data_IF_523405553500
#
_entry.id   IF_523405553500
#
_cell.length_a   1.000
_cell.length_b   1.000
_cell.length_c   1.000
_cell.angle_alpha   90.00
_cell.angle_beta   90.00
_cell.angle_gamma   90.00
#
_symmetry.space_group_name_H-M   'P 1'
#
loop_
_entity.id
_entity.type
_entity.pdbx_description
1 polymer ?
#
# COMPACT_ATOMS: atom_id res chain seq x y z
N UNK A 1 18.96 -0.07 21.55
CA UNK A 1 17.94 -0.32 21.34
C UNK A 1 17.90 0.04 19.70
N UNK A 2 17.56 -0.97 18.68
CA UNK A 2 17.47 -1.02 17.11
C UNK A 2 16.42 0.60 16.99
N UNK A 3 17.23 1.39 16.13
CA UNK A 3 16.27 2.75 15.77
C UNK A 3 15.25 1.88 14.89
N UNK A 4 14.08 2.85 15.73
CA UNK A 4 12.65 2.89 14.80
C UNK A 4 12.76 3.21 13.27
N UNK A 5 12.02 2.24 11.84
CA UNK A 5 12.13 2.51 10.67
C UNK A 5 11.24 1.60 10.20
N UNK A 6 10.73 2.33 9.42
CA UNK A 6 9.24 2.13 8.36
C UNK A 6 9.90 2.34 6.94
N UNK A 7 9.35 0.78 6.87
CA UNK A 7 9.61 0.85 4.91
C UNK A 7 8.11 0.91 4.23
N UNK A 8 8.40 1.79 3.82
CA UNK A 8 6.34 2.07 2.63
C UNK A 8 7.22 1.34 1.11
N UNK A 9 5.95 0.44 0.22
CA UNK A 9 6.45 -0.08 -0.79
C UNK A 9 4.82 0.12 -1.47
N UNK A 10 5.07 1.43 -2.85
CA UNK A 10 4.37 1.35 -3.91
C UNK A 10 4.74 0.70 -4.82
N UNK A 11 4.20 0.23 -5.58
CA UNK A 11 4.22 -0.67 -6.25
C UNK A 11 3.04 -0.57 -7.65
N UNK A 12 3.87 -1.65 -9.29
CA UNK A 12 2.64 -1.54 -10.02
C UNK A 12 2.10 -3.09 -9.86
N UNK A 13 1.27 -3.34 -10.28
CA UNK A 13 0.60 -4.61 -10.38
C UNK A 13 1.43 -5.79 -10.96
N UNK A 14 1.36 -6.89 -10.42
CA UNK A 14 2.34 -7.63 -11.09
C UNK A 14 3.84 -7.25 -10.70
N UNK A 15 4.49 -6.42 -10.38
CA UNK A 15 5.93 -6.47 -9.94
C UNK A 15 6.47 -7.01 -8.93
N UNK A 16 5.62 -7.67 -8.17
CA UNK A 16 6.35 -8.44 -7.04
C UNK A 16 6.62 -8.03 -5.64
N UNK A 17 6.31 -6.12 -5.50
CA UNK A 17 6.34 -5.68 -4.67
C UNK A 17 5.29 -5.91 -3.22
N UNK A 18 4.39 -6.65 -3.45
CA UNK A 18 4.04 -7.09 -2.01
C UNK A 18 5.04 -8.59 -1.72
N UNK A 19 5.80 -9.47 -2.48
CA UNK A 19 5.80 -10.40 -1.78
C UNK A 19 7.33 -10.02 -1.60
N UNK A 20 8.29 -8.90 -1.94
CA UNK A 20 9.63 -8.22 -1.39
C UNK A 20 9.00 -7.86 -0.32
N UNK A 21 7.77 -7.12 -0.02
CA UNK A 21 7.73 -6.71 1.20
C UNK A 21 7.30 -7.64 2.57
N UNK A 22 6.85 -8.74 2.25
CA UNK A 22 6.70 -9.96 2.63
C UNK A 22 8.11 -10.33 3.30
N UNK A 23 8.80 -10.65 2.53
CA UNK A 23 10.27 -11.50 2.25
C UNK A 23 11.13 -10.47 3.64
N UNK A 24 11.36 -8.53 3.21
CA UNK A 24 11.45 -7.84 4.32
C UNK A 24 11.23 -8.24 5.51
N UNK A 25 9.69 -8.09 5.77
CA UNK A 25 9.49 -8.70 7.34
C UNK A 25 9.96 -9.88 8.28
N UNK A 26 9.53 -10.80 7.62
CA UNK A 26 10.11 -11.89 7.47
C UNK A 26 11.48 -11.56 8.37
N UNK A 27 12.74 -11.13 7.46
CA UNK A 27 14.24 -10.67 7.59
C UNK A 27 14.49 -9.93 8.21
N UNK A 28 13.54 -9.02 8.73
CA UNK A 28 13.79 -8.24 9.99
C UNK A 28 13.20 -8.13 10.43
N UNK A 29 12.30 -9.10 11.12
CA UNK A 29 11.46 -9.80 12.20
C UNK A 29 10.35 -9.00 12.55
N UNK A 30 9.86 -8.04 11.59
CA UNK A 30 8.85 -6.79 12.49
C UNK A 30 7.38 -7.40 11.08
N UNK A 31 6.41 -6.34 11.49
CA UNK A 31 5.12 -6.71 11.26
C UNK A 31 4.62 -5.74 9.59
N UNK A 32 4.18 -6.56 9.16
CA UNK A 32 3.68 -6.39 7.58
C UNK A 32 2.01 -5.63 7.28
N UNK A 33 2.06 -4.78 6.73
CA UNK A 33 0.88 -4.39 6.58
C UNK A 33 0.78 -4.11 5.25
N UNK A 34 -0.55 -4.73 4.52
CA UNK A 34 -0.85 -4.48 3.32
C UNK A 34 -2.05 -3.72 3.24
N UNK A 35 -3.13 -3.70 2.21
CA UNK A 35 -4.47 -3.19 2.17
C UNK A 35 -5.48 -3.64 3.35
N UNK A 36 -5.15 -5.17 2.96
CA UNK A 36 -6.46 -6.15 4.10
C UNK A 36 -6.12 -5.70 5.51
N UNK A 37 -4.33 -6.08 5.82
CA UNK A 37 -4.20 -5.71 7.45
C UNK A 37 -4.31 -4.22 8.17
N UNK A 38 -4.39 -3.18 7.32
CA UNK A 38 -4.84 -2.36 7.83
C UNK A 38 -6.11 -2.02 7.84
N UNK A 39 -7.17 -2.37 7.22
CA UNK A 39 -8.31 -2.84 7.22
C UNK A 39 -8.95 -3.32 8.53
N UNK A 40 -8.44 -4.43 8.79
CA UNK A 40 -8.51 -5.66 10.16
C UNK A 40 -8.15 -4.58 11.19
N UNK A 41 -6.78 -3.58 11.11
CA UNK A 41 -6.28 -3.20 12.25
C UNK A 41 -7.03 -1.90 12.61
N UNK A 42 -7.66 -1.42 11.74
CA UNK A 42 -8.87 -0.68 11.63
C UNK A 42 -9.92 -1.04 12.49
N UNK A 43 -10.63 -1.91 12.23
CA UNK A 43 -11.78 -2.75 12.96
C UNK A 43 -10.91 -3.30 14.81
N UNK A 44 -10.10 -3.43 14.79
CA UNK A 44 -9.21 -4.33 15.88
C UNK A 44 -9.36 -2.69 17.27
N UNK A 45 -8.75 -1.83 16.91
CA UNK A 45 -8.37 -0.29 17.35
C UNK A 45 -9.81 0.56 17.55
N UNK A 46 -10.71 -0.16 17.18
CA UNK A 46 -12.15 0.87 17.40
C UNK A 46 -12.06 2.30 16.84
N UNK A 47 -11.26 2.63 15.59
CA UNK A 47 -11.10 3.53 15.14
C UNK A 47 -12.76 3.75 13.93
N UNK A 48 -13.15 2.45 13.56
CA UNK A 48 -14.72 2.25 13.10
C UNK A 48 -15.49 2.14 13.76
N UNK A 49 -15.80 2.42 15.16
CA UNK A 49 -16.79 2.37 16.08
C UNK A 49 -16.33 3.69 16.49
N UNK A 50 -15.59 4.59 16.76
CA UNK A 50 -15.56 6.05 16.80
C UNK A 50 -15.75 7.14 16.22
N UNK A 51 -15.92 6.31 14.76
CA UNK A 51 -16.72 7.39 13.84
C UNK A 51 -17.56 7.00 13.77
N UNK A 52 -18.17 5.91 14.08
CA UNK A 52 -20.03 6.18 14.24
C UNK A 52 -20.93 6.65 15.34
N UNK A 53 -19.63 6.62 16.34
CA UNK A 53 -20.21 7.20 17.04
C UNK A 53 -20.35 9.30 17.43
N UNK A 54 -19.34 9.60 16.41
CA UNK A 54 -19.42 10.89 15.80
C UNK A 54 -20.55 10.98 14.77
N UNK A 55 -21.16 10.04 14.30
CA UNK A 55 -22.22 10.23 12.92
C UNK A 55 -23.38 9.69 13.76
N UNK A 56 -23.99 10.71 13.95
CA UNK A 56 -25.17 10.31 15.20
C UNK A 56 -26.50 9.81 14.11
N UNK A 57 -26.20 8.30 14.13
CA UNK A 57 -27.27 7.64 13.01
C UNK A 57 -26.73 6.06 12.94
N UNK A 58 -27.70 5.24 14.04
CA UNK A 58 -27.09 4.18 13.60
C UNK A 58 -27.92 3.14 11.96
N UNK A 59 -27.60 2.69 11.34
CA UNK A 59 -27.56 1.38 10.92
C UNK A 59 -26.69 0.39 10.73
N UNK A 60 -27.00 -0.49 11.05
CA UNK A 60 -26.46 -2.03 11.74
C UNK A 60 -25.03 -2.17 11.33
N UNK A 61 -23.98 -2.88 11.95
CA UNK A 61 -22.96 -3.24 11.74
C UNK A 61 -22.44 -3.71 10.58
N UNK A 62 -22.94 -4.35 9.78
CA UNK A 62 -22.63 -5.12 8.31
C UNK A 62 -22.62 -4.16 7.03
N UNK A 63 -23.66 -3.12 6.48
CA UNK A 63 -23.55 -3.04 5.58
C UNK A 63 -22.88 -1.70 4.95
N UNK A 64 -22.53 -0.45 6.02
CA UNK A 64 -21.17 0.08 5.43
C UNK A 64 -20.03 -0.62 5.56
N UNK A 65 -19.74 -1.15 6.41
CA UNK A 65 -19.08 -2.39 6.61
C UNK A 65 -18.62 -2.76 5.16
N UNK A 66 -19.85 -3.52 4.75
CA UNK A 66 -20.01 -4.14 3.35
C UNK A 66 -20.09 -3.08 1.94
N UNK A 67 -19.88 -2.16 2.07
CA UNK A 67 -19.81 -0.85 1.51
C UNK A 67 -18.39 -0.36 1.24
N UNK A 68 -17.72 -0.79 2.35
CA UNK A 68 -15.96 0.28 2.51
C UNK A 68 -15.53 -0.80 2.01
N UNK A 69 -15.78 -2.83 2.58
CA UNK A 69 -15.39 -3.74 1.52
C UNK A 69 -15.62 -4.19 0.21
N UNK A 70 -16.85 -3.87 -0.62
CA UNK A 70 -17.55 -4.17 -1.85
C UNK A 70 -17.35 -2.96 -2.76
N UNK A 71 -17.11 -1.94 -1.86
CA UNK A 71 -15.63 -0.43 -2.81
C UNK A 71 -14.03 -1.48 -3.04
N UNK A 72 -13.97 -2.09 -1.97
CA UNK A 72 -12.23 -2.88 -2.16
C UNK A 72 -12.82 -4.06 -2.44
N UNK A 73 -13.53 -4.59 -3.25
CA UNK A 73 -13.60 -6.07 -3.86
C UNK A 73 -14.02 -6.57 -5.39
N UNK A 74 -15.66 -5.42 -5.92
CA UNK A 74 -15.66 -6.12 -6.85
C UNK A 74 -15.54 -4.97 -7.77
N UNK A 75 -15.40 -5.47 -8.92
CA UNK A 75 -15.20 -4.54 -10.38
C UNK A 75 -15.58 -3.27 -10.30
N UNK A 76 -14.87 -2.33 -10.47
CA UNK A 76 -14.57 -1.22 -11.42
C UNK A 76 -16.12 -0.54 -11.73
N UNK A 77 -16.68 -0.31 -11.05
CA UNK A 77 -17.61 0.98 -11.12
C UNK A 77 -18.00 1.76 -10.29
N UNK A 78 -17.62 3.12 -10.47
CA UNK A 78 -17.94 4.26 -9.99
C UNK A 78 -19.31 4.57 -9.77
N UNK A 79 -19.64 4.53 -8.13
CA UNK A 79 -21.51 5.24 -8.08
C UNK A 79 -20.77 6.76 -6.93
N UNK A 80 -20.53 7.70 -7.90
CA UNK A 80 -21.92 8.38 -7.62
C UNK A 80 -23.08 7.49 -6.26
N UNK A 81 -22.66 8.14 -5.32
CA UNK A 81 -24.15 8.28 -4.08
C UNK A 81 -23.09 9.40 -2.92
N UNK A 82 -24.20 10.62 -3.03
CA UNK A 82 -24.06 11.86 -2.20
C UNK A 82 -24.33 10.98 -0.84
N UNK A 83 -23.87 10.04 -0.09
CA UNK A 83 -24.34 9.51 1.14
C UNK A 83 -23.16 8.88 2.55
N UNK A 84 -23.61 9.37 3.26
CA UNK A 84 -22.65 8.66 4.79
C UNK A 84 -21.43 9.31 4.90
N UNK A 85 -20.33 9.27 4.05
CA UNK A 85 -18.87 8.91 4.35
C UNK A 85 -17.96 10.05 3.34
N UNK A 86 -17.52 11.46 3.50
CA UNK A 86 -16.86 11.71 2.12
C UNK A 86 -16.00 11.14 2.12
N UNK A 87 -14.60 10.81 0.59
CA UNK A 87 -13.87 10.20 0.75
C UNK A 87 -12.51 10.69 1.42
N UNK A 88 -12.58 12.53 1.87
CA UNK A 88 -11.66 13.07 2.51
C UNK A 88 -11.95 11.90 3.66
N UNK A 89 -13.27 12.11 4.76
CA UNK A 89 -12.86 11.44 6.07
C UNK A 89 -12.21 9.98 6.05
N UNK A 90 -12.52 9.50 5.23
CA UNK A 90 -11.95 7.34 4.98
C UNK A 90 -10.83 7.45 4.44
N UNK A 91 -9.89 8.96 4.18
CA UNK A 91 -8.57 8.48 4.20
C UNK A 91 -7.94 9.40 5.58
N UNK A 92 -8.50 10.49 5.73
CA UNK A 92 -8.23 10.62 7.18
C UNK A 92 -7.99 9.29 8.30
N UNK A 93 -9.11 8.62 8.39
CA UNK A 93 -9.17 7.82 9.22
C UNK A 93 -8.09 6.61 8.80
N UNK A 94 -7.73 6.28 7.35
CA UNK A 94 -6.68 5.30 7.15
C UNK A 94 -5.35 5.93 7.50
N UNK A 95 -5.11 7.63 7.22
CA UNK A 95 -3.80 8.20 7.51
C UNK A 95 -3.59 7.91 9.17
N UNK A 96 -5.05 8.17 10.16
CA UNK A 96 -4.84 7.05 11.37
C UNK A 96 -4.15 6.18 11.85
N UNK A 97 -4.84 5.28 11.28
CA UNK A 97 -4.20 3.70 11.16
C UNK A 97 -3.14 3.48 10.85
N UNK A 98 -2.46 4.02 9.75
CA UNK A 98 -1.49 3.67 9.21
C UNK A 98 -0.40 4.95 10.44
N UNK A 99 -0.47 5.85 10.50
CA UNK A 99 0.58 6.84 11.83
C UNK A 99 0.41 5.69 13.04
N UNK A 100 -0.78 5.21 13.56
CA UNK A 100 -0.99 4.23 14.41
C UNK A 100 -0.09 2.69 14.31
N UNK A 101 -0.22 2.41 13.55
CA UNK A 101 0.89 0.93 13.10
C UNK A 101 2.42 1.15 12.94
N UNK A 102 2.61 2.37 12.57
CA UNK A 102 3.74 2.74 12.07
C UNK A 102 4.62 3.87 13.77
N UNK A 103 3.75 3.26 14.78
CA UNK A 103 3.96 3.82 16.19
C UNK A 103 5.85 2.72 16.67
N UNK A 104 5.14 1.74 16.11
CA UNK A 104 6.60 0.79 15.37
C UNK A 104 7.35 0.70 14.43
N UNK A 105 8.14 -0.34 14.27
CA UNK A 105 8.97 -0.53 13.22
C UNK A 105 8.17 -1.38 12.62
N UNK A 106 7.76 -1.49 10.86
CA UNK A 106 7.01 -1.78 10.07
C UNK A 106 7.90 -1.75 9.03
N UNK A 107 6.50 -2.43 8.01
CA UNK A 107 6.70 -2.51 6.73
C UNK A 107 5.16 -2.20 5.97
N UNK A 108 4.99 -1.65 4.94
CA UNK A 108 3.69 -1.02 4.59
C UNK A 108 3.62 -0.51 3.13
N UNK A 109 2.64 -1.20 2.74
CA UNK A 109 2.72 -1.51 1.04
C UNK A 109 1.30 -0.71 0.58
N UNK A 110 1.55 0.66 -0.26
CA UNK A 110 0.81 1.27 -0.81
C UNK A 110 -0.05 2.41 0.31
N UNK A 111 -0.91 2.89 -0.10
CA UNK A 111 -2.41 3.22 0.63
C UNK A 111 -1.57 4.81 0.57
N UNK A 112 -0.76 5.42 0.01
CA UNK A 112 -0.34 6.60 0.57
C UNK A 112 0.86 6.82 1.56
N UNK A 113 1.00 5.71 2.16
CA UNK A 113 1.64 5.89 3.29
C UNK A 113 2.96 6.25 2.96
N UNK A 114 4.30 6.45 2.57
CA UNK A 114 4.85 7.50 2.18
C UNK A 114 4.93 8.83 2.14
N UNK A 115 3.34 9.23 1.65
CA UNK A 115 3.20 10.58 1.70
C UNK A 115 2.88 10.84 3.38
N UNK A 116 1.93 9.70 3.72
CA UNK A 116 1.51 10.17 4.95
C UNK A 116 2.57 10.19 6.26
N UNK A 117 3.52 9.45 5.81
CA UNK A 117 5.07 9.42 6.84
C UNK A 117 5.55 10.38 7.09
N UNK A 118 5.30 11.25 5.55
CA UNK A 118 6.65 11.87 5.27
C UNK A 118 7.65 12.76 6.08
N UNK A 119 7.01 12.70 7.24
CA UNK A 119 7.79 13.21 8.57
C UNK A 119 8.60 12.68 9.11
N UNK A 120 8.23 11.34 9.16
CA UNK A 120 9.01 10.16 10.13
C UNK A 120 10.49 10.46 10.27
N UNK A 121 11.46 10.48 10.54
CA UNK A 121 13.31 10.38 10.04
C UNK A 121 13.12 8.94 9.37
N UNK A 122 12.93 8.19 10.39
CA UNK A 122 12.85 6.49 10.21
C UNK A 122 12.30 6.08 8.83
N UNK A 123 11.51 6.77 7.89
CA UNK A 123 11.17 6.35 6.83
C UNK A 123 11.80 5.96 5.48
N UNK A 124 12.05 4.96 4.88
CA UNK A 124 12.34 4.26 3.55
C UNK A 124 11.14 4.01 2.97
N UNK A 125 11.24 5.07 1.68
CA UNK A 125 9.98 4.58 0.43
C UNK A 125 10.28 4.14 -0.69
N UNK A 126 9.81 3.20 -1.00
CA UNK A 126 10.24 2.51 -1.97
C UNK A 126 9.32 2.11 -3.84
N UNK A 127 9.56 2.40 -4.82
CA UNK A 127 8.53 2.14 -5.64
C UNK A 127 9.04 1.01 -6.07
N UNK A 128 8.36 -0.27 -6.52
CA UNK A 128 8.60 -1.60 -7.12
C UNK A 128 7.75 -0.93 -8.71
N UNK A 129 8.65 -1.08 -10.20
CA UNK A 129 7.68 -1.64 -11.01
C UNK A 129 9.17 -2.89 -12.19
N UNK A 130 8.22 -3.23 -13.10
CA UNK A 130 8.48 -4.17 -13.88
C UNK A 130 8.07 -4.08 -15.64
N UNK A 131 8.83 -4.52 -16.25
CA UNK A 131 8.30 -4.46 -18.21
C UNK A 131 6.54 -5.17 -17.59
N UNK A 132 5.59 -4.52 -19.01
CA UNK A 132 4.82 -5.20 -18.85
C UNK A 132 4.86 -7.04 -18.98
N UNK A 133 5.48 -7.94 -20.01
CA UNK A 133 5.56 -8.67 -20.38
C UNK A 133 6.19 -9.73 -18.76
N UNK A 134 6.89 -9.10 -18.06
CA UNK A 134 7.12 -9.67 -16.53
C UNK A 134 6.36 -9.63 -15.40
N UNK A 135 5.28 -8.71 -15.62
CA UNK A 135 4.34 -8.45 -14.56
C UNK A 135 3.27 -9.66 -15.02
N UNK A 136 2.89 -9.98 -16.24
CA UNK A 136 1.98 -10.83 -16.68
C UNK A 136 2.07 -12.45 -16.50
N UNK A 137 3.52 -12.62 -16.69
CA UNK A 137 3.85 -13.29 -16.58
C UNK A 137 4.22 -14.19 -14.59
N UNK A 138 4.55 -13.24 -13.68
CA UNK A 138 3.99 -13.29 -12.74
C UNK A 138 2.89 -13.41 -11.98
N UNK A 139 1.82 -12.91 -12.90
CA UNK A 139 0.67 -12.91 -12.33
C UNK A 139 -0.12 -14.86 -12.76
N UNK A 140 0.61 -14.93 -13.69
CA UNK A 140 0.07 -16.21 -14.46
C UNK A 140 0.70 -17.06 -13.26
N UNK A 141 1.30 -17.36 -12.75
CA UNK A 141 2.16 -18.30 -11.78
C UNK A 141 0.97 -18.66 -10.85
N UNK A 142 0.52 -17.69 -10.41
CA UNK A 142 -0.93 -17.72 -9.33
C UNK A 142 -2.12 -17.96 -9.92
N UNK A 143 -1.85 -17.38 -11.19
CA UNK A 143 -3.89 -17.99 -11.90
C UNK A 143 -3.62 -18.28 -13.47
N UNK A 144 -2.76 -20.01 -13.23
CA UNK A 144 -2.65 -20.42 -14.58
C UNK A 144 -4.28 -20.95 -15.44
N UNK A 145 -3.61 -20.63 -16.74
CA UNK A 145 -5.03 -20.82 -17.52
C UNK A 145 -6.03 -19.29 -17.84
N UNK A 146 -5.42 -18.19 -17.02
CA UNK A 146 -6.15 -16.70 -16.81
C UNK A 146 -5.20 -16.45 -19.08
N UNK A 147 -6.38 -15.90 -19.74
CA UNK A 147 -6.13 -15.38 -20.95
C UNK A 147 -5.03 -13.81 -20.94
N UNK A 148 -3.38 -13.74 -21.38
CA UNK A 148 -2.46 -12.83 -21.00
C UNK A 148 -3.01 -11.62 -21.56
N UNK A 149 -4.35 -11.10 -22.16
CA UNK A 149 -5.06 -10.16 -22.82
C UNK A 149 -6.13 -9.88 -21.77
N UNK A 150 -6.34 -10.67 -20.89
CA UNK A 150 -7.44 -10.44 -19.32
C UNK A 150 -6.21 -9.84 -18.52
N UNK A 151 -5.44 -10.54 -18.16
CA UNK A 151 -4.62 -10.16 -17.02
C UNK A 151 -3.70 -8.94 -17.82
N UNK A 152 -3.57 -8.49 -18.81
CA UNK A 152 -2.94 -7.01 -19.31
C UNK A 152 -3.83 -5.78 -18.96
N UNK A 153 -5.11 -6.41 -19.46
CA UNK A 153 -6.03 -5.35 -19.26
C UNK A 153 -6.48 -4.93 -17.27
N UNK A 154 -6.50 -5.73 -17.23
CA UNK A 154 -6.67 -6.24 -15.04
C UNK A 154 -5.78 -5.23 -14.62
N UNK A 155 -4.61 -5.79 -15.26
CA UNK A 155 -3.07 -4.70 -14.62
C UNK A 155 -3.17 -3.17 -15.06
N UNK A 156 -3.40 -2.76 -16.71
CA UNK A 156 -3.12 -1.35 -16.68
C UNK A 156 -4.74 -0.74 -15.97
N UNK A 157 -5.70 -1.80 -15.34
CA UNK A 157 -6.50 -0.57 -14.67
C UNK A 157 -6.44 -0.50 -13.37
N UNK A 158 -6.26 -1.51 -12.92
CA UNK A 158 -5.60 -1.55 -11.29
C UNK A 158 -4.10 -0.48 -11.30
N UNK A 159 -3.18 -0.64 -12.14
CA UNK A 159 -2.16 1.17 -12.04
C UNK A 159 -2.81 2.43 -12.06
N UNK A 160 -3.90 2.36 -13.51
CA UNK A 160 -4.49 3.94 -13.26
C UNK A 160 -5.28 3.98 -12.30
N UNK A 161 -5.87 2.82 -11.27
CA UNK A 161 -6.90 3.11 -9.99
C UNK A 161 -5.63 3.59 -9.17
N UNK A 162 -4.36 3.08 -8.87
CA UNK A 162 -3.21 3.34 -7.84
C UNK A 162 -2.70 4.82 -8.53
N UNK A 163 -2.88 5.27 -9.61
CA UNK A 163 -2.40 6.38 -9.76
C UNK A 163 -3.45 7.50 -9.71
N UNK A 164 -4.34 7.63 -9.97
CA UNK A 164 -5.62 8.55 -9.67
C UNK A 164 -6.01 8.32 -8.62
N UNK A 165 -5.92 7.45 -7.06
CA UNK A 165 -6.19 7.51 -6.02
C UNK A 165 -5.04 8.59 -5.86
N UNK A 166 -3.19 7.77 -6.14
CA UNK A 166 -2.36 8.74 -5.19
C UNK A 166 -2.04 9.97 -5.46
N UNK A 167 -2.44 10.62 -6.58
CA UNK A 167 -2.83 12.03 -7.33
C UNK A 167 -3.36 12.96 -6.74
N UNK A 168 -5.03 12.30 -6.19
CA UNK A 168 -6.05 12.68 -5.76
C UNK A 168 -5.40 13.12 -4.21
N UNK A 169 -5.03 12.36 -3.15
CA UNK A 169 -4.66 12.73 -1.94
C UNK A 169 -3.23 13.26 -1.70
N UNK A 170 -2.49 12.87 -2.62
CA UNK A 170 -0.95 13.69 -2.69
C UNK A 170 -0.72 14.47 -3.75
N UNK A 171 -1.67 15.35 -4.56
CA UNK A 171 -0.96 15.71 -5.32
C UNK A 171 0.01 15.46 -6.34
N UNK A 172 0.62 14.33 -6.08
CA UNK A 172 1.91 13.91 -6.73
C UNK A 172 1.68 12.83 -8.28
N UNK A 173 2.88 12.62 -8.76
CA UNK A 173 2.71 11.56 -10.04
C UNK A 173 3.20 10.55 -9.20
N UNK A 174 2.19 8.95 -9.20
CA UNK A 174 2.25 7.94 -8.35
C UNK A 174 3.41 7.36 -9.05
N UNK A 175 4.24 7.15 -10.21
CA UNK A 175 4.96 6.71 -10.12
C UNK A 175 6.47 7.78 -10.33
N UNK A 176 6.41 8.79 -9.89
CA UNK A 176 7.75 9.78 -10.12
C UNK A 176 8.86 9.41 -9.05
N UNK A 177 9.95 8.74 -9.84
CA UNK A 177 11.40 8.02 -8.94
C UNK A 177 11.51 9.50 -7.41
N UNK A 178 11.13 10.55 -8.20
CA UNK A 178 11.40 11.89 -6.43
C UNK A 178 10.58 11.45 -5.90
N UNK A 179 9.28 10.81 -5.76
CA UNK A 179 8.35 10.72 -4.59
C UNK A 179 9.21 9.75 -3.48
N UNK A 180 10.48 8.92 -4.26
CA UNK A 180 10.94 7.78 -3.57
C UNK A 180 12.32 7.61 -3.40
N UNK A 181 12.65 7.20 -2.05
CA UNK A 181 14.29 7.24 -2.09
C UNK A 181 14.98 6.12 -2.58
N UNK A 182 13.78 4.95 -3.11
CA UNK A 182 14.36 3.82 -3.99
C UNK A 182 13.26 3.54 -5.28
N UNK A 183 13.69 3.29 -6.66
CA UNK A 183 12.83 2.71 -7.51
C UNK A 183 13.59 1.95 -8.15
N UNK A 184 13.10 0.48 -8.15
CA UNK A 184 13.67 -0.71 -8.45
C UNK A 184 12.43 -1.31 -9.47
N UNK A 185 13.74 -1.85 -10.32
CA UNK A 185 13.05 -2.46 -11.51
C UNK A 185 13.10 -4.32 -11.05
N UNK A 186 12.48 -4.68 -10.63
CA UNK A 186 12.14 -6.27 -10.14
C UNK A 186 12.48 -7.35 -11.54
N UNK A 187 12.21 -7.03 -12.47
CA UNK A 187 12.48 -7.75 -13.87
C UNK A 187 13.96 -7.80 -13.75
N UNK A 188 14.91 -6.76 -12.82
CA UNK A 188 16.28 -6.95 -13.47
C UNK A 188 17.01 -8.07 -11.88
N UNK A 189 16.07 -7.29 -10.97
CA UNK A 189 17.16 -7.31 -9.76
C UNK A 189 16.22 -8.95 -9.23
N UNK A 190 15.09 -9.05 -9.85
CA UNK A 190 14.39 -10.51 -8.92
C UNK A 190 13.59 -9.75 -7.66
N UNK A 191 13.51 -10.80 -6.87
CA UNK A 191 12.65 -10.28 -5.51
C UNK A 191 13.61 -10.18 -4.60
N UNK A 192 14.63 -11.01 -4.67
CA UNK A 192 15.82 -11.19 -3.71
C UNK A 192 16.53 -10.20 -3.84
N UNK A 193 16.93 -9.88 -5.27
CA UNK A 193 17.96 -8.37 -5.58
C UNK A 193 16.94 -7.26 -4.54
N UNK A 194 15.80 -7.50 -4.91
CA UNK A 194 15.31 -6.10 -4.49
C UNK A 194 15.28 -6.23 -3.11
N UNK A 195 15.26 -6.63 -2.48
CA UNK A 195 15.11 -6.91 -0.72
C UNK A 195 16.54 -6.95 -0.47
N UNK A 196 17.91 -7.29 -1.29
CA UNK A 196 18.74 -7.19 -0.49
C UNK A 196 18.71 -5.82 -0.46
N UNK A 197 18.73 -4.86 -1.91
CA UNK A 197 19.00 -3.28 -1.87
C UNK A 197 17.93 -2.64 -0.77
N UNK A 198 17.26 -3.10 -0.70
CA UNK A 198 16.55 -2.47 0.37
C UNK A 198 17.09 -2.02 2.07
N UNK A 199 17.34 -3.68 2.05
CA UNK A 199 18.28 -3.63 3.19
C UNK A 199 19.33 -3.05 3.44
N UNK A 200 20.41 -2.60 2.37
CA UNK A 200 21.40 -2.16 2.02
C UNK A 200 20.97 -0.20 2.36
N UNK A 201 20.18 -0.18 1.68
CA UNK A 201 19.82 1.07 1.97
C UNK A 201 19.19 2.03 3.52
N UNK A 202 18.61 0.87 4.39
CA UNK A 202 18.44 0.74 5.67
C UNK A 202 19.26 0.46 6.06
N UNK A 203 20.61 0.19 6.36
CA UNK A 203 21.62 0.19 6.46
C UNK A 203 22.30 1.20 6.57
N UNK A 204 22.47 1.97 4.90
CA UNK A 204 23.33 3.52 5.11
C UNK A 204 22.05 4.45 5.14
N UNK A 205 21.09 4.31 5.83
CA UNK A 205 20.40 5.09 6.65
C UNK A 205 20.93 5.45 8.11
N UNK A 206 20.78 4.38 8.53
CA UNK A 206 20.90 4.12 9.97
C UNK A 206 22.50 4.52 10.24
N UNK A 207 23.41 4.74 9.22
CA UNK A 207 25.10 5.20 9.30
C UNK A 207 24.75 6.94 9.01
N UNK A 208 24.78 7.99 9.73
CA UNK A 208 24.77 9.01 9.41
C UNK A 208 25.77 9.35 8.53
N UNK A 209 25.75 10.04 6.96
CA UNK A 209 25.96 10.80 6.35
C UNK A 209 26.57 12.10 6.37
N UNK A 210 27.01 11.98 7.09
CA UNK A 210 27.96 13.67 7.80
C UNK A 210 26.78 14.86 7.92
#
# INVERSE_FOLDING_TARGET
MAEKFIITINRQYGSGGREVGMKLSKALGVKFYDKELIALASKESGYVESVFENADERPSKSLLFSLVMDSYASKGWFYQHDDILSNEKLFAIQADVIRNVARESCIIVGRCADYILRDEPGLITVFTHAPMKYRIENLKRDNPGIDKKVLENRLRRIDKQRSSYYSYYTGRDWASSENYHLSIDTSVTGIEGAVQMILKLKELKEKPSL
#
